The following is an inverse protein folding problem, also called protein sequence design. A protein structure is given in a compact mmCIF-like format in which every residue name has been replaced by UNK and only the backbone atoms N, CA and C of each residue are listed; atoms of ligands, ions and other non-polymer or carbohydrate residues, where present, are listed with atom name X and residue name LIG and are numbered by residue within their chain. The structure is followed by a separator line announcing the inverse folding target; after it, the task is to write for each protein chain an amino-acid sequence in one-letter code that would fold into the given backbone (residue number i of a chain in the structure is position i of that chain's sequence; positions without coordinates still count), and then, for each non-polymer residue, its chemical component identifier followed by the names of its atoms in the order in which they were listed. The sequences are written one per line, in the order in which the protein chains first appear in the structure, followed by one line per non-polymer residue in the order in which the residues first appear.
data_IF_354425439606
#
_entry.id   IF_354425439606
#
_cell.length_a   1.000
_cell.length_b   1.000
_cell.length_c   1.000
_cell.angle_alpha   90.00
_cell.angle_beta   90.00
_cell.angle_gamma   90.00
#
_symmetry.space_group_name_H-M   'P 1'
#
loop_
_entity.id
_entity.type
_entity.pdbx_description
1 polymer ?
#
# COMPACT_ATOMS: atom_id res chain seq x y z
N UNK A 1 -20.33 4.34 11.05
CA UNK A 1 -20.19 3.93 11.24
C UNK A 1 -19.89 3.76 9.82
N UNK A 2 -19.81 3.77 9.41
CA UNK A 2 -19.92 2.96 8.89
C UNK A 2 -18.72 2.79 7.92
N UNK A 3 -18.34 2.92 7.97
CA UNK A 3 -17.99 3.55 6.84
C UNK A 3 -16.45 3.27 6.96
N UNK A 4 -15.74 3.08 8.34
CA UNK A 4 -13.98 2.73 8.45
C UNK A 4 -13.63 2.06 7.52
N UNK A 5 -14.24 1.45 6.49
CA UNK A 5 -13.26 0.49 5.05
C UNK A 5 -13.71 1.59 4.45
N UNK A 6 -14.64 2.14 4.26
CA UNK A 6 -14.16 3.43 3.08
C UNK A 6 -13.47 4.63 3.31
N UNK A 7 -13.49 5.08 4.58
CA UNK A 7 -12.44 6.24 5.20
C UNK A 7 -11.11 5.66 4.87
N UNK A 8 -10.67 4.31 5.13
CA UNK A 8 -9.38 4.20 4.87
C UNK A 8 -9.34 3.66 3.38
N UNK A 9 -10.39 3.65 2.35
CA UNK A 9 -10.34 3.52 1.22
C UNK A 9 -9.65 4.84 0.14
N UNK A 10 -10.48 5.92 1.01
CA UNK A 10 -10.30 6.90 0.69
C UNK A 10 -8.90 7.46 0.83
N UNK A 11 -8.66 7.15 2.08
CA UNK A 11 -6.95 7.54 2.51
C UNK A 11 -5.89 6.98 1.83
N UNK A 12 -6.25 6.05 1.37
CA UNK A 12 -5.40 4.55 1.22
C UNK A 12 -4.92 5.74 -0.63
N UNK A 13 -6.30 6.21 -1.38
CA UNK A 13 -6.17 6.51 -2.79
C UNK A 13 -5.48 8.00 -2.81
N UNK A 14 -5.49 8.59 -1.16
CA UNK A 14 -4.27 10.06 -1.49
C UNK A 14 -2.71 8.93 -1.43
N UNK A 15 -2.57 8.32 -0.31
CA UNK A 15 -1.25 8.32 -0.35
C UNK A 15 -0.61 7.34 -1.61
N UNK A 16 -1.76 6.71 -2.78
CA UNK A 16 -1.30 6.14 -3.90
C UNK A 16 -0.95 7.47 -4.82
N UNK A 17 -2.05 8.69 -4.74
CA UNK A 17 -1.96 9.22 -5.68
C UNK A 17 -0.29 10.39 -5.24
N UNK A 18 -0.15 10.52 -4.41
CA UNK A 18 0.85 10.95 -3.42
C UNK A 18 2.52 9.94 -4.11
N UNK A 19 2.44 8.78 -3.66
CA UNK A 19 3.53 8.02 -4.87
C UNK A 19 3.22 8.80 -5.69
N UNK A 20 2.37 8.72 -6.64
CA UNK A 20 2.81 8.78 -8.38
C UNK A 20 3.44 10.02 -8.47
N UNK A 21 3.05 11.38 -7.72
CA UNK A 21 3.84 12.47 -7.88
C UNK A 21 5.12 12.41 -7.64
N UNK A 22 5.45 11.75 -6.39
CA UNK A 22 6.70 11.27 -5.87
C UNK A 22 7.27 10.80 -6.98
N UNK A 23 7.18 9.72 -7.84
CA UNK A 23 7.97 8.98 -8.37
C UNK A 23 8.24 9.84 -10.05
N UNK A 24 7.06 11.02 -10.22
CA UNK A 24 7.24 11.46 -11.02
C UNK A 24 8.03 12.67 -10.83
N UNK A 25 8.21 13.55 -9.94
CA UNK A 25 9.14 14.38 -9.30
C UNK A 25 10.41 13.59 -9.05
N UNK A 26 10.79 12.37 -9.19
CA UNK A 26 12.20 11.87 -8.67
C UNK A 26 12.56 11.54 -10.62
N UNK A 27 11.51 11.41 -11.08
CA UNK A 27 12.00 11.53 -12.85
C UNK A 27 12.72 12.67 -13.50
N UNK A 28 11.76 13.70 -12.74
CA UNK A 28 11.88 15.01 -13.54
C UNK A 28 13.49 15.62 -12.93
N UNK A 29 13.45 15.02 -11.87
CA UNK A 29 14.90 15.48 -11.30
C UNK A 29 16.04 14.23 -11.67
N UNK A 30 16.01 13.48 -11.98
CA UNK A 30 16.70 12.25 -13.12
C UNK A 30 17.16 13.19 -14.14
N UNK A 31 15.72 13.91 -15.12
CA UNK A 31 15.97 14.09 -16.08
C UNK A 31 16.81 15.65 -16.35
N UNK A 32 16.58 16.24 -15.24
CA UNK A 32 17.65 17.82 -15.19
C UNK A 32 18.29 17.47 -14.76
N UNK A 33 19.36 16.13 -13.83
CA UNK A 33 20.18 16.15 -13.64
C UNK A 33 21.27 15.93 -15.00
N UNK A 34 20.17 15.07 -15.91
CA UNK A 34 21.15 14.27 -16.91
C UNK A 34 21.00 15.47 -18.23
N UNK A 35 20.43 16.61 -18.08
CA UNK A 35 20.58 17.64 -19.34
C UNK A 35 21.22 18.69 -18.37
N UNK A 36 22.13 18.63 -17.46
CA UNK A 36 22.85 19.16 -16.90
C UNK A 36 22.09 20.31 -15.96
N UNK A 37 21.02 20.48 -15.55
CA UNK A 37 20.51 21.71 -15.10
C UNK A 37 20.83 21.80 -13.50
N UNK A 38 20.86 20.48 -13.00
CA UNK A 38 21.41 20.73 -11.72
C UNK A 38 23.05 19.76 -11.94
N UNK A 39 23.31 19.79 -10.68
CA UNK A 39 24.82 19.29 -10.49
C UNK A 39 24.61 18.07 -9.57
N UNK A 40 25.49 17.18 -9.66
CA UNK A 40 25.89 15.81 -8.99
C UNK A 40 25.34 16.08 -7.49
N UNK A 41 25.94 17.28 -6.79
CA UNK A 41 25.59 17.18 -5.17
C UNK A 41 24.31 17.20 -5.61
N UNK A 42 23.21 18.74 -6.20
CA UNK A 42 22.30 19.25 -5.81
C UNK A 42 21.15 17.49 -6.30
N UNK A 43 21.73 16.81 -7.40
CA UNK A 43 20.51 15.82 -7.33
C UNK A 43 20.51 14.56 -6.51
N UNK A 44 21.67 14.32 -5.85
CA UNK A 44 21.55 13.72 -4.83
C UNK A 44 21.45 13.90 -3.54
N UNK A 45 21.01 14.92 -3.31
CA UNK A 45 20.01 15.78 -1.91
C UNK A 45 18.66 15.68 -2.84
N UNK A 46 18.23 15.72 -3.73
CA UNK A 46 17.15 15.99 -4.15
C UNK A 46 16.56 14.31 -4.05
N UNK A 47 17.32 13.24 -4.59
CA UNK A 47 16.86 11.84 -4.90
C UNK A 47 16.53 11.32 -3.60
N UNK A 48 17.66 11.76 -2.73
CA UNK A 48 17.22 10.91 -1.47
C UNK A 48 16.25 11.78 -0.44
N UNK A 49 16.17 13.31 -0.57
CA UNK A 49 14.65 13.70 -0.35
C UNK A 49 13.27 12.85 -0.83
N UNK A 50 13.53 12.91 -1.76
CA UNK A 50 12.44 12.11 -2.61
C UNK A 50 12.46 10.71 -2.05
N UNK A 51 13.17 10.06 -1.97
CA UNK A 51 13.48 8.86 -1.97
C UNK A 51 12.86 8.12 -0.51
N UNK A 52 13.31 9.16 0.23
CA UNK A 52 12.72 9.47 1.59
C UNK A 52 11.40 9.05 1.84
N UNK A 53 10.64 10.14 1.26
CA UNK A 53 9.16 10.87 1.27
C UNK A 53 8.81 9.58 0.59
N UNK A 54 8.94 9.03 -0.48
CA UNK A 54 8.23 7.54 -1.13
C UNK A 54 8.51 6.42 -0.17
N UNK A 55 9.90 5.98 0.45
CA UNK A 55 9.46 5.13 1.23
C UNK A 55 8.47 5.41 2.67
N UNK A 56 8.19 6.56 3.39
CA UNK A 56 7.30 6.75 4.01
C UNK A 56 6.08 6.76 3.78
N UNK A 57 5.86 7.23 2.55
CA UNK A 57 3.94 7.12 1.76
C UNK A 57 3.90 5.38 1.45
N UNK A 58 5.13 4.85 1.62
CA UNK A 58 5.15 3.00 0.97
C UNK A 58 4.56 2.56 2.51
N UNK A 59 5.06 3.19 3.63
CA UNK A 59 4.84 2.66 4.74
C UNK A 59 3.58 3.05 5.50
N UNK A 60 2.62 3.96 5.05
CA UNK A 60 1.56 4.07 5.56
C UNK A 60 0.68 3.28 4.27
N UNK A 61 1.17 3.16 3.38
CA UNK A 61 0.12 2.70 2.59
C UNK A 61 0.16 1.02 2.92
N UNK A 62 1.28 0.67 3.21
CA UNK A 62 1.11 -0.66 3.70
C UNK A 62 -0.01 -0.75 5.17
N UNK A 63 0.22 0.15 5.85
CA UNK A 63 -0.02 0.42 7.37
C UNK A 63 -1.82 0.48 6.69
N UNK A 64 -2.37 1.09 5.77
CA UNK A 64 -3.77 1.08 5.63
C UNK A 64 -3.82 -0.31 5.31
N UNK A 65 -3.38 -0.33 4.26
CA UNK A 65 -3.60 -1.97 3.45
C UNK A 65 -4.00 -3.17 5.00
N UNK A 66 -2.82 -2.85 5.66
CA UNK A 66 -3.07 -4.10 6.65
C UNK A 66 -4.57 -3.74 7.22
N UNK A 67 -4.96 -2.37 8.14
CA UNK A 67 -6.23 -1.86 8.41
C UNK A 67 -7.42 -2.11 7.83
N UNK A 68 -7.33 -2.48 6.98
CA UNK A 68 -8.43 -2.57 5.47
C UNK A 68 -8.62 -4.31 5.68
N UNK A 69 -7.21 -4.46 5.60
CA UNK A 69 -7.52 -6.33 5.10
C UNK A 69 -8.36 -7.03 6.70
N UNK A 70 -7.66 -6.23 8.16
CA UNK A 70 -7.96 -6.71 9.19
C UNK A 70 -10.05 -6.40 9.21
N UNK A 71 -10.12 -5.02 9.10
CA UNK A 71 -11.70 -4.80 9.24
C UNK A 71 -12.07 -5.74 8.11
N UNK A 72 -11.87 -6.07 7.23
CA UNK A 72 -12.71 -7.18 5.89
C UNK A 72 -12.97 -8.42 6.26
N UNK A 73 -11.61 -9.02 6.98
CA UNK A 73 -11.84 -10.52 7.30
C UNK A 73 -12.42 -10.46 8.88
N UNK A 74 -12.95 -9.00 9.49
CA UNK A 74 -13.86 -9.25 10.55
C UNK A 74 -14.82 -9.55 10.01
N UNK A 75 -15.64 -8.42 8.89
CA UNK A 75 -16.62 -8.77 8.24
C UNK A 75 -16.94 -10.29 7.71
N UNK A 76 -15.95 -10.56 7.46
CA UNK A 76 -16.09 -12.17 6.71
C UNK A 76 -16.20 -13.04 7.51
N UNK A 77 -15.35 -12.70 8.79
CA UNK A 77 -15.71 -14.04 10.11
C UNK A 77 -17.03 -13.81 10.40
N UNK A 78 -17.78 -12.65 10.47
CA UNK A 78 -19.19 -12.61 11.12
C UNK A 78 -19.66 -13.36 10.20
N UNK A 79 -19.96 -13.26 8.77
CA UNK A 79 -20.50 -14.09 7.86
C UNK A 79 -20.27 -15.19 8.15
N UNK A 80 -19.59 -15.89 7.96
CA UNK A 80 -18.77 -17.16 7.80
C UNK A 80 -19.50 -17.48 9.34
N UNK A 81 -19.22 -17.18 10.67
CA UNK A 81 -20.03 -17.68 11.99
C UNK A 81 -21.58 -18.30 11.85
N UNK A 82 -22.38 -16.68 10.92
CA UNK A 82 -23.59 -16.79 10.46
C UNK A 82 -23.84 -18.18 10.05
N UNK A 83 -22.82 -18.72 9.00
CA UNK A 83 -23.15 -19.55 7.99
C UNK A 83 -23.16 -20.85 8.66
N UNK A 84 -22.10 -21.37 9.68
CA UNK A 84 -21.57 -22.04 10.11
C UNK A 84 -20.97 -22.91 9.57
N UNK A 85 -20.70 -23.61 9.22
CA UNK A 85 -20.29 -24.72 8.99
C UNK A 85 -19.50 -25.25 8.35
N UNK A 86 -19.29 -25.54 7.94
CA UNK A 86 -18.96 -25.83 7.54
C UNK A 86 -17.49 -26.05 7.25
N UNK A 87 -17.49 -26.46 7.32
CA UNK A 87 -16.50 -27.31 6.96
C UNK A 87 -15.85 -27.43 6.51
N UNK A 88 -15.42 -27.24 6.42
CA UNK A 88 -14.80 -27.92 6.42
C UNK A 88 -14.06 -28.03 6.47
N UNK A 89 -13.91 -28.21 6.12
CA UNK A 89 -12.91 -29.32 6.25
C UNK A 89 -12.43 -29.41 5.26
N UNK A 90 -12.80 -29.19 5.15
CA UNK A 90 -12.17 -30.01 4.20
C UNK A 90 -11.17 -29.42 3.59
N UNK A 91 -10.55 -28.80 3.91
CA UNK A 91 -9.63 -28.94 3.50
C UNK A 91 -8.69 -29.44 3.16
N UNK A 92 -8.71 -29.69 4.28
CA UNK A 92 -7.88 -29.96 4.69
C UNK A 92 -7.54 -31.03 4.42
N UNK A 93 -7.84 -31.43 3.81
CA UNK A 93 -7.73 -32.52 3.31
C UNK A 93 -7.02 -32.15 1.96
N UNK A 94 -6.45 -31.90 1.78
CA UNK A 94 -6.36 -31.94 0.54
C UNK A 94 -4.65 -32.07 0.92
N UNK A 95 -4.28 -31.65 1.61
CA UNK A 95 -3.66 -31.97 2.01
C UNK A 95 -2.61 -32.69 1.73
N UNK A 96 -3.15 -33.31 1.77
CA UNK A 96 -2.52 -34.26 1.62
C UNK A 96 -1.79 -34.67 1.38
N UNK A 97 -2.21 -34.79 0.56
CA UNK A 97 -1.43 -35.14 0.08
C UNK A 97 -0.45 -35.04 -0.30
N UNK A 98 0.00 -35.33 -0.12
CA UNK A 98 1.15 -35.11 -0.58
C UNK A 98 2.14 -36.12 -0.10
#
# INVERSE_FOLDING_TARGET
MENKIEFYRLERGKVLDLLRELKEELLLTKMNFLMGDICFEEFVKLRDSIKFRIDVAKEVDEEMERLLNDLMMDELVRIEWAEEDDDDDGYDDYKPAW
#
